data_IF_689621211849
#
_entry.id   IF_689621211849
#
_cell.length_a   1.000
_cell.length_b   1.000
_cell.length_c   1.000
_cell.angle_alpha   90.00
_cell.angle_beta   90.00
_cell.angle_gamma   90.00
#
_symmetry.space_group_name_H-M   'P 1'
#
loop_
_entity.id
_entity.type
_entity.pdbx_description
1 polymer ?
#
# COMPACT_ATOMS: atom_id res chain seq x y z
N UNK A 1 -10.29 -10.99 -14.19
CA UNK A 1 -11.08 -9.96 -13.66
C UNK A 1 -10.65 -9.03 -13.40
N UNK A 2 -11.42 -7.48 -13.19
CA UNK A 2 -10.61 -6.64 -12.99
C UNK A 2 -10.92 -6.43 -11.55
N UNK A 3 -9.72 -6.59 -10.33
CA UNK A 3 -9.67 -6.66 -8.91
C UNK A 3 -10.37 -4.72 -8.64
N UNK A 4 -9.58 -3.69 -9.38
CA UNK A 4 -9.57 -2.34 -9.00
C UNK A 4 -9.79 -1.48 -10.67
N UNK A 5 -10.98 -0.61 -10.51
CA UNK A 5 -11.20 -0.07 -11.48
C UNK A 5 -11.05 1.87 -11.37
N UNK A 6 -10.38 2.17 -11.95
CA UNK A 6 -10.61 3.61 -11.91
C UNK A 6 -10.77 4.18 -13.01
N UNK A 7 -12.01 5.60 -12.70
CA UNK A 7 -12.52 6.06 -14.23
C UNK A 7 -12.93 7.15 -13.98
N UNK A 8 -12.33 7.91 -14.33
CA UNK A 8 -12.40 9.43 -14.88
C UNK A 8 -12.04 10.32 -13.37
N UNK A 9 -10.97 9.79 -12.91
CA UNK A 9 -10.61 10.01 -11.67
C UNK A 9 -10.01 11.74 -11.61
N UNK A 10 -10.84 12.76 -10.46
CA UNK A 10 -10.17 14.17 -10.22
C UNK A 10 -9.76 14.66 -9.50
N UNK A 11 -8.66 15.27 -8.64
CA UNK A 11 -8.67 15.38 -7.49
C UNK A 11 -8.22 16.97 -7.62
N UNK A 12 -9.28 18.17 -7.00
CA UNK A 12 -8.58 19.22 -7.29
C UNK A 12 -8.91 19.86 -5.40
N UNK A 13 -7.77 20.39 -4.93
CA UNK A 13 -8.00 20.84 -3.48
C UNK A 13 -8.09 22.42 -3.59
N UNK A 14 -8.90 22.77 -2.86
CA UNK A 14 -8.90 24.38 -2.65
C UNK A 14 -8.71 24.74 -0.97
N UNK A 15 -8.04 25.63 -1.17
CA UNK A 15 -7.69 26.40 -0.07
C UNK A 15 -9.06 27.33 0.87
N UNK A 16 -9.19 26.97 1.90
CA UNK A 16 -9.84 27.32 2.64
C UNK A 16 -10.47 28.81 2.77
N UNK A 17 -9.09 29.71 2.57
CA UNK A 17 -9.36 31.22 2.52
C UNK A 17 -9.18 32.08 1.01
N UNK A 18 -9.86 31.63 0.18
CA UNK A 18 -9.76 31.85 -1.33
C UNK A 18 -8.44 32.42 -2.09
N UNK A 19 -7.66 31.00 -1.81
CA UNK A 19 -6.18 30.78 -2.65
C UNK A 19 -6.54 30.18 -3.89
N UNK A 20 -5.46 29.54 -4.79
CA UNK A 20 -5.19 29.22 -6.08
C UNK A 20 -6.00 27.40 -5.73
N UNK A 21 -6.63 26.92 -6.05
CA UNK A 21 -7.24 25.74 -6.51
C UNK A 21 -5.90 25.25 -7.19
N UNK A 22 -5.24 23.97 -6.41
CA UNK A 22 -4.42 22.93 -7.07
C UNK A 22 -5.05 21.62 -7.66
N UNK A 23 -5.16 21.28 -8.70
CA UNK A 23 -5.47 20.27 -9.44
C UNK A 23 -3.78 18.99 -9.49
N UNK A 24 -4.49 18.05 -8.49
CA UNK A 24 -3.67 17.15 -8.16
C UNK A 24 -3.64 15.72 -9.25
N UNK A 25 -5.21 15.53 -9.66
CA UNK A 25 -5.08 14.72 -10.53
C UNK A 25 -6.17 15.35 -11.66
N UNK A 26 -6.29 14.30 -12.75
CA UNK A 26 -6.95 14.61 -13.94
C UNK A 26 -7.52 13.52 -15.09
N UNK A 27 -8.36 13.27 -14.74
CA UNK A 27 -8.98 12.24 -15.64
C UNK A 27 -8.10 11.04 -15.82
N UNK A 28 -7.89 10.67 -14.55
CA UNK A 28 -7.22 9.17 -14.65
C UNK A 28 -8.32 8.24 -14.63
N UNK A 29 -7.71 7.22 -15.27
CA UNK A 29 -8.17 6.09 -15.99
C UNK A 29 -7.49 4.90 -16.13
N UNK A 30 -7.71 3.50 -15.74
CA UNK A 30 -6.64 2.73 -15.47
C UNK A 30 -7.58 1.56 -14.45
N UNK A 31 -7.05 0.44 -14.63
CA UNK A 31 -7.55 -0.91 -14.62
C UNK A 31 -6.70 -1.78 -13.49
N UNK A 32 -6.34 -2.53 -12.51
CA UNK A 32 -5.51 -3.55 -12.48
C UNK A 32 -6.55 -5.03 -12.03
N UNK A 33 -5.81 -5.95 -12.83
CA UNK A 33 -6.49 -7.05 -12.53
C UNK A 33 -5.96 -7.80 -11.73
N UNK A 34 -6.53 -8.58 -10.77
CA UNK A 34 -6.34 -10.04 -9.63
C UNK A 34 -4.97 -10.67 -10.04
N UNK A 35 -4.35 -11.11 -9.22
CA UNK A 35 -2.78 -11.52 -8.83
C UNK A 35 -1.49 -10.10 -9.73
N UNK A 36 -2.06 -8.99 -10.66
CA UNK A 36 -1.11 -8.12 -11.32
C UNK A 36 -0.46 -7.52 -10.07
N UNK A 37 0.75 -7.31 -11.06
CA UNK A 37 1.86 -6.19 -9.81
C UNK A 37 1.78 -5.36 -11.10
N UNK A 38 1.50 -4.16 -10.81
CA UNK A 38 0.73 -2.73 -11.50
C UNK A 38 2.17 -1.60 -10.68
N UNK A 39 2.58 -1.26 -11.49
CA UNK A 39 3.78 0.50 -10.79
C UNK A 39 3.16 1.29 -12.07
N UNK A 40 3.06 2.74 -10.96
CA UNK A 40 2.27 3.73 -11.41
C UNK A 40 3.54 4.53 -11.02
N UNK A 41 3.92 4.73 -12.65
CA UNK A 41 5.37 6.11 -12.37
C UNK A 41 5.25 7.95 -12.65
N UNK A 42 5.62 8.48 -12.08
CA UNK A 42 5.57 9.95 -12.27
C UNK A 42 6.59 10.38 -11.02
N UNK A 43 7.09 11.56 -11.64
CA UNK A 43 7.75 12.67 -10.87
C UNK A 43 6.94 13.02 -9.62
N UNK A 44 8.07 13.48 -8.85
CA UNK A 44 7.85 14.21 -7.76
C UNK A 44 6.83 15.40 -7.85
N UNK A 45 5.32 15.21 -7.24
CA UNK A 45 4.57 16.43 -6.81
C UNK A 45 3.59 15.66 -8.10
N UNK A 46 3.57 15.31 -9.27
CA UNK A 46 2.40 14.62 -10.04
C UNK A 46 1.37 13.59 -9.75
N UNK A 47 0.84 13.45 -8.49
CA UNK A 47 -0.18 13.14 -7.83
C UNK A 47 -0.11 11.84 -7.36
N UNK A 48 0.71 10.47 -7.55
CA UNK A 48 1.06 9.71 -7.20
C UNK A 48 0.75 9.26 -5.54
N UNK A 49 0.80 10.16 -4.39
CA UNK A 49 0.41 9.80 -3.09
C UNK A 49 -0.65 10.40 -2.92
N UNK A 50 -1.25 11.29 -3.65
CA UNK A 50 -2.89 11.58 -3.38
C UNK A 50 -3.76 10.47 -4.20
N UNK A 51 -2.74 9.86 -5.20
CA UNK A 51 -3.82 8.72 -5.98
C UNK A 51 -4.20 7.77 -5.00
N UNK A 52 -2.99 7.10 -4.89
CA UNK A 52 -2.62 6.08 -3.98
C UNK A 52 -3.88 6.49 -2.39
N UNK A 53 -3.53 7.96 -1.70
CA UNK A 53 -4.32 8.23 -1.03
C UNK A 53 -5.86 7.89 -0.78
N UNK A 54 -6.68 8.25 -2.28
CA UNK A 54 -7.95 7.80 -2.83
C UNK A 54 -7.94 6.12 -2.70
N UNK A 55 -7.28 6.00 -3.50
CA UNK A 55 -7.40 4.09 -3.52
C UNK A 55 -7.56 3.80 -2.32
N UNK A 56 -6.58 4.52 -1.64
CA UNK A 56 -6.84 3.92 -0.05
C UNK A 56 -7.99 4.25 0.88
N UNK A 57 -8.95 4.70 0.61
CA UNK A 57 -10.14 5.86 0.77
C UNK A 57 -9.76 6.40 2.53
N UNK A 58 -8.46 6.78 2.40
CA UNK A 58 -8.30 8.16 3.46
C UNK A 58 -8.38 9.62 2.38
N UNK A 59 -9.02 9.40 1.54
CA UNK A 59 -9.51 10.96 0.65
C UNK A 59 -10.36 10.30 -0.48
N UNK A 60 -11.20 11.45 -0.86
CA UNK A 60 -12.17 11.32 -1.74
C UNK A 60 -12.11 12.32 -2.89
N UNK A 61 -12.03 11.76 -4.30
CA UNK A 61 -12.02 12.67 -5.36
C UNK A 61 -12.80 13.14 -5.73
N UNK A 62 -12.56 14.57 -6.31
CA UNK A 62 -13.69 15.60 -6.86
C UNK A 62 -14.62 14.63 -8.15
N UNK A 63 -14.27 14.42 -8.74
CA UNK A 63 -15.00 13.58 -9.42
C UNK A 63 -14.49 12.24 -10.02
N UNK A 64 -15.15 11.59 -10.81
CA UNK A 64 -14.85 10.29 -11.33
C UNK A 64 -15.14 9.28 -10.01
N UNK A 65 -14.56 8.29 -10.27
CA UNK A 65 -15.09 6.89 -9.19
C UNK A 65 -13.62 5.87 -8.70
N UNK A 66 -13.74 5.26 -7.81
CA UNK A 66 -13.04 4.07 -7.82
C UNK A 66 -13.54 2.91 -7.48
N UNK A 67 -13.71 2.18 -7.83
CA UNK A 67 -14.56 0.45 -8.15
C UNK A 67 -13.39 -0.85 -7.14
N UNK A 68 -13.39 -1.37 -6.13
CA UNK A 68 -12.57 -2.51 -5.75
C UNK A 68 -13.56 -3.61 -6.57
N UNK A 69 -13.61 -4.49 -6.64
CA UNK A 69 -14.41 -5.95 -7.03
C UNK A 69 -15.62 -5.35 -7.99
N UNK A 70 -16.12 -4.28 -8.38
CA UNK A 70 -17.56 -3.80 -8.90
C UNK A 70 -18.23 -3.06 -8.20
N UNK A 71 -17.49 -2.65 -6.76
CA UNK A 71 -18.35 -2.10 -5.65
C UNK A 71 -17.14 -0.43 -5.48
N UNK A 72 -18.43 0.34 -5.63
CA UNK A 72 -18.04 1.52 -5.83
C UNK A 72 -17.78 2.23 -4.14
N UNK A 73 -16.48 2.19 -4.09
CA UNK A 73 -15.48 3.18 -2.77
C UNK A 73 -16.50 4.49 -2.34
N UNK A 74 -16.96 5.18 -2.80
CA UNK A 74 -18.02 6.02 -2.90
C UNK A 74 -19.35 5.81 -1.94
N UNK A 75 -19.44 4.71 -2.26
CA UNK A 75 -21.06 4.26 -1.68
C UNK A 75 -20.68 3.54 0.23
N UNK A 76 -19.54 3.30 0.73
CA UNK A 76 -19.32 3.05 1.91
C UNK A 76 -19.14 4.15 2.85
N UNK A 77 -19.95 4.07 3.83
CA UNK A 77 -19.69 5.25 4.97
C UNK A 77 -18.75 5.24 5.50
N UNK A 78 -18.74 6.26 6.20
CA UNK A 78 -17.85 7.03 6.61
C UNK A 78 -17.12 6.35 7.83
N UNK A 79 -17.84 5.24 8.81
CA UNK A 79 -17.89 4.38 9.76
C UNK A 79 -17.58 3.42 9.28
N UNK A 80 -17.34 2.70 8.29
CA UNK A 80 -17.15 1.82 7.46
C UNK A 80 -15.96 1.64 7.08
N UNK A 81 -15.34 2.83 6.29
CA UNK A 81 -14.24 2.85 6.24
C UNK A 81 -13.01 2.41 6.82
N UNK A 82 -12.70 2.33 7.60
CA UNK A 82 -11.64 1.98 8.42
C UNK A 82 -11.86 0.24 9.08
N UNK A 83 -13.16 -0.41 8.93
CA UNK A 83 -12.75 -1.35 8.92
C UNK A 83 -12.55 -2.07 7.06
N UNK A 84 -12.98 -1.47 6.48
CA UNK A 84 -12.85 -1.48 4.70
C UNK A 84 -11.45 -1.61 4.67
N UNK A 85 -10.75 -0.26 4.64
CA UNK A 85 -9.03 -0.49 4.74
C UNK A 85 -8.86 -1.51 5.21
N UNK A 86 -8.84 -2.01 6.56
CA UNK A 86 -8.37 -3.59 7.06
C UNK A 86 -8.60 -4.41 6.66
N UNK A 87 -9.68 -5.14 6.04
CA UNK A 87 -9.85 -5.79 5.49
C UNK A 87 -9.39 -5.99 3.82
N UNK A 88 -9.79 -5.02 3.76
CA UNK A 88 -9.42 -4.98 1.69
C UNK A 88 -8.21 -4.97 1.62
N UNK A 89 -7.19 -3.98 1.91
CA UNK A 89 -5.98 -3.48 1.96
C UNK A 89 -5.03 -3.49 2.53
N UNK A 90 -3.69 -3.52 2.08
CA UNK A 90 -2.38 -3.80 2.65
C UNK A 90 -1.63 -2.23 2.44
N UNK A 91 -0.82 -1.60 3.30
CA UNK A 91 -0.03 -0.58 3.16
C UNK A 91 1.24 -0.91 3.38
N UNK A 92 1.90 -0.37 2.43
CA UNK A 92 3.56 -0.22 2.40
C UNK A 92 4.08 1.10 2.07
N UNK A 93 4.72 2.30 3.17
CA UNK A 93 4.95 3.45 2.93
C UNK A 93 6.45 3.51 3.04
N UNK A 94 7.05 4.44 2.41
CA UNK A 94 8.45 4.96 2.20
C UNK A 94 8.64 4.84 3.82
N UNK A 95 8.27 5.25 4.57
CA UNK A 95 9.46 6.08 5.95
C UNK A 95 8.84 4.76 7.22
N UNK A 96 8.42 3.79 6.36
CA UNK A 96 7.48 2.09 6.95
C UNK A 96 6.82 2.64 7.96
N UNK A 97 6.40 3.46 8.57
CA UNK A 97 5.01 4.02 9.52
C UNK A 97 5.01 3.39 11.04
N UNK A 98 6.01 2.26 11.66
CA UNK A 98 6.20 1.58 12.72
C UNK A 98 5.63 2.51 13.85
N UNK A 99 5.09 1.94 14.51
CA UNK A 99 5.30 2.64 15.87
C UNK A 99 6.49 2.20 16.89
N UNK A 100 7.41 2.92 17.61
CA UNK A 100 8.73 3.07 17.84
C UNK A 100 8.34 2.64 19.58
N UNK A 101 7.22 2.83 20.14
CA UNK A 101 6.68 1.88 21.32
C UNK A 101 6.34 0.89 21.79
N UNK A 102 6.20 -0.06 20.57
CA UNK A 102 5.70 -1.44 20.06
C UNK A 102 6.55 -1.79 19.16
N UNK A 103 6.76 -3.59 19.82
CA UNK A 103 7.85 -4.37 19.18
C UNK A 103 7.39 -4.52 17.82
N UNK A 104 8.01 -5.12 16.90
CA UNK A 104 7.54 -5.46 15.48
C UNK A 104 6.65 -6.35 15.76
N UNK A 105 6.46 -7.61 16.65
CA UNK A 105 5.38 -8.11 16.43
C UNK A 105 4.64 -7.58 16.30
N UNK A 106 4.39 -6.77 17.90
CA UNK A 106 3.12 -5.22 17.80
C UNK A 106 2.44 -4.67 16.83
N UNK A 107 3.47 -4.23 16.31
CA UNK A 107 3.35 -3.29 15.29
C UNK A 107 2.23 -4.67 13.67
N UNK A 108 3.29 -5.56 13.38
CA UNK A 108 2.12 -6.37 12.44
C UNK A 108 1.05 -6.62 12.96
N UNK A 109 0.75 -7.24 14.49
CA UNK A 109 -0.57 -7.32 14.50
C UNK A 109 -1.82 -6.07 14.90
N UNK A 110 -1.19 -4.62 14.85
CA UNK A 110 -2.04 -3.48 14.85
C UNK A 110 -3.70 -3.73 14.06
N UNK A 111 -3.36 -4.38 13.12
CA UNK A 111 -4.44 -4.08 12.30
C UNK A 111 -5.66 -5.82 12.46
N UNK A 112 -5.28 -7.01 13.19
CA UNK A 112 -5.39 -7.64 13.62
C UNK A 112 -6.46 -7.56 15.44
N UNK A 113 -5.64 -6.44 15.87
CA UNK A 113 -5.75 -6.27 17.31
C UNK A 113 -7.13 -5.16 17.15
N UNK A 114 -7.38 -4.41 15.78
CA UNK A 114 -8.50 -3.54 15.32
C UNK A 114 -9.56 -4.02 15.16
N UNK A 115 -9.58 -5.44 14.71
CA UNK A 115 -10.21 -6.27 14.19
C UNK A 115 -11.23 -7.48 15.17
N UNK A 116 -10.39 -7.35 16.34
CA UNK A 116 -10.72 -8.20 17.54
C UNK A 116 -10.31 -9.54 17.41
N UNK A 117 -9.41 -9.58 16.81
CA UNK A 117 -8.72 -10.77 16.91
C UNK A 117 -8.25 -11.15 18.25
N UNK A 118 -8.40 -12.87 18.67
CA UNK A 118 -7.48 -13.44 19.40
C UNK A 118 -6.25 -13.84 19.17
N UNK A 119 -5.32 -13.13 20.18
CA UNK A 119 -3.69 -13.89 20.24
C UNK A 119 -3.07 -15.19 20.01
N UNK A 120 -4.03 -16.15 19.96
CA UNK A 120 -4.01 -17.58 19.47
C UNK A 120 -3.67 -17.32 17.68
N UNK A 121 -4.96 -16.81 17.23
CA UNK A 121 -5.20 -16.01 15.84
C UNK A 121 -4.63 -15.43 15.03
N UNK A 122 -4.21 -14.58 15.70
CA UNK A 122 -2.70 -13.42 15.20
C UNK A 122 -1.41 -14.28 15.40
N UNK A 123 -1.23 -15.06 16.16
CA UNK A 123 0.24 -15.98 15.77
C UNK A 123 0.19 -16.99 14.78
N UNK A 124 -0.91 -17.46 14.56
CA UNK A 124 -1.36 -18.66 13.59
C UNK A 124 -1.11 -17.69 12.59
N UNK A 125 -1.47 -16.82 11.95
CA UNK A 125 -1.33 -15.99 10.60
C UNK A 125 -0.03 -15.33 10.69
N UNK A 126 0.79 -14.82 11.77
CA UNK A 126 2.53 -14.19 11.86
C UNK A 126 3.22 -15.03 10.97
N UNK A 127 2.85 -17.00 11.94
CA UNK A 127 4.52 -17.49 11.93
C UNK A 127 4.57 -17.79 10.29
N UNK A 128 3.76 -17.96 9.24
CA UNK A 128 4.16 -18.52 7.84
C UNK A 128 4.77 -16.91 7.55
N UNK A 129 4.02 -16.28 7.41
CA UNK A 129 4.49 -14.34 7.03
C UNK A 129 6.28 -13.94 7.30
N UNK A 130 6.42 -14.25 9.03
CA UNK A 130 6.97 -14.19 9.45
C UNK A 130 8.82 -14.58 8.74
N UNK A 131 8.35 -16.02 8.58
CA UNK A 131 9.39 -17.25 8.02
C UNK A 131 9.48 -16.49 6.67
N UNK A 132 8.46 -16.69 5.83
CA UNK A 132 8.48 -15.67 4.65
C UNK A 132 9.74 -14.65 4.24
N UNK A 133 9.19 -13.94 5.14
CA UNK A 133 9.99 -12.66 5.73
C UNK A 133 11.07 -12.38 5.79
N UNK A 134 11.61 -13.19 6.34
CA UNK A 134 12.87 -13.84 7.45
C UNK A 134 13.29 -12.35 8.86
N UNK A 135 11.73 -12.50 8.88
CA UNK A 135 11.95 -11.78 10.54
C UNK A 135 11.56 -12.46 12.23
N UNK A 136 11.90 -13.31 12.04
CA UNK A 136 11.10 -14.37 13.08
C UNK A 136 12.40 -13.88 13.99
N UNK A 137 13.08 -13.23 13.92
CA UNK A 137 14.84 -13.31 15.18
C UNK A 137 14.38 -11.72 15.26
N UNK A 138 13.72 -11.06 14.65
CA UNK A 138 13.25 -9.38 15.36
C UNK A 138 11.72 -9.46 16.06
N UNK A 139 10.98 -10.56 16.15
CA UNK A 139 9.59 -9.79 16.15
C UNK A 139 9.29 -9.29 17.50
N UNK A 140 10.87 -9.49 18.84
CA UNK A 140 10.57 -8.90 19.69
C UNK A 140 11.22 -8.07 20.00
N UNK A 141 12.38 -7.16 19.54
CA UNK A 141 12.87 -6.14 19.33
C UNK A 141 12.00 -4.96 19.04
N UNK A 142 12.25 -3.61 19.05
CA UNK A 142 11.46 -2.68 18.46
C UNK A 142 12.32 -1.86 17.23
N UNK A 143 11.42 -0.81 16.49
CA UNK A 143 11.77 -0.14 15.37
C UNK A 143 13.03 0.17 15.25
N UNK A 144 13.66 1.06 16.39
CA UNK A 144 15.21 1.48 16.38
C UNK A 144 15.99 0.91 16.36
N UNK A 145 15.84 -0.25 17.25
CA UNK A 145 16.84 -2.10 17.40
C UNK A 145 17.03 -2.59 16.09
N UNK A 146 16.84 -2.14 14.54
CA UNK A 146 16.41 -3.00 13.96
C UNK A 146 16.74 -2.41 12.30
N UNK A 147 17.40 -2.72 10.99
CA UNK A 147 18.22 -2.24 10.45
C UNK A 147 16.62 -1.65 9.25
N UNK A 148 17.42 -0.57 8.31
CA UNK A 148 15.53 -0.06 7.63
C UNK A 148 15.25 -1.10 6.87
N UNK A 149 16.05 -2.20 6.26
CA UNK A 149 15.66 -3.43 5.27
C UNK A 149 14.87 -4.02 6.20
N UNK A 150 15.03 -4.34 7.67
CA UNK A 150 13.92 -5.28 8.61
C UNK A 150 12.63 -4.66 8.89
N UNK A 151 12.78 -3.10 8.96
CA UNK A 151 11.31 -2.25 9.03
C UNK A 151 10.68 -2.85 8.17
N UNK A 152 11.47 -2.50 6.47
CA UNK A 152 10.27 -2.14 5.50
C UNK A 152 9.76 -3.83 5.50
N UNK A 153 10.56 -4.73 5.58
CA UNK A 153 10.19 -6.34 6.01
C UNK A 153 9.19 -6.33 6.85
N UNK A 154 8.94 -5.86 7.82
CA UNK A 154 8.11 -5.79 9.21
C UNK A 154 6.67 -4.73 8.62
N UNK A 155 6.91 -3.70 7.77
CA UNK A 155 5.72 -3.08 7.25
C UNK A 155 5.06 -3.68 6.03
N UNK A 156 6.11 -5.13 5.40
CA UNK A 156 5.58 -5.80 4.54
C UNK A 156 4.72 -6.12 4.90
N UNK A 157 5.06 -7.57 6.44
CA UNK A 157 4.65 -8.24 6.86
C UNK A 157 3.20 -8.08 7.73
N UNK A 158 2.93 -6.06 7.93
CA UNK A 158 2.14 -5.88 8.37
C UNK A 158 0.75 -5.69 7.67
N UNK A 159 1.25 -5.26 6.16
CA UNK A 159 0.33 -4.94 5.05
C UNK A 159 -0.51 -6.44 4.67
N UNK A 160 0.43 -7.94 4.75
CA UNK A 160 0.29 -8.84 4.02
C UNK A 160 -1.34 -9.93 5.61
N UNK A 161 -0.89 -9.42 6.91
CA UNK A 161 -1.01 -9.72 7.91
C UNK A 161 -3.10 -10.41 7.95
N UNK A 162 -3.60 -9.58 7.12
CA UNK A 162 -4.83 -9.23 7.00
C UNK A 162 -5.07 -10.19 5.98
N UNK A 163 -4.06 -10.52 5.00
CA UNK A 163 -4.67 -11.40 3.85
C UNK A 163 -5.39 -10.25 2.90
N UNK A 164 -4.87 -8.98 2.34
CA UNK A 164 -5.91 -7.62 1.84
C UNK A 164 -5.99 -8.45 0.36
N UNK A 165 -7.06 -7.92 -0.38
CA UNK A 165 -6.96 -8.11 -1.95
C UNK A 165 -5.85 -7.31 -2.41
N UNK A 166 -5.30 -5.98 -2.00
CA UNK A 166 -4.46 -5.51 -2.99
C UNK A 166 -3.53 -4.78 -1.92
N UNK A 167 -2.25 -4.84 -2.24
CA UNK A 167 -1.45 -3.97 -1.44
C UNK A 167 -1.26 -2.55 -2.24
N UNK A 168 -0.82 -1.81 -1.90
CA UNK A 168 -0.39 -0.70 -1.70
C UNK A 168 0.71 -0.01 -1.61
N UNK A 169 1.87 0.51 -2.44
CA UNK A 169 3.14 0.47 -1.80
C UNK A 169 3.13 2.28 -2.27
N UNK A 170 3.64 2.61 -1.40
CA UNK A 170 4.50 4.21 -1.68
C UNK A 170 5.64 4.33 -1.70
N UNK A 171 6.42 4.50 -3.01
CA UNK A 171 8.13 4.40 -3.07
C UNK A 171 8.60 3.67 -1.56
N UNK A 172 8.34 2.38 -1.80
CA UNK A 172 8.91 1.39 -0.78
C UNK A 172 10.01 1.03 -0.39
N UNK A 173 11.00 1.49 -1.76
CA UNK A 173 12.69 1.80 -1.54
C UNK A 173 12.70 2.99 -1.13
N UNK A 174 12.35 3.76 -1.35
CA UNK A 174 13.05 5.41 -1.44
C UNK A 174 13.99 5.80 -0.20
N UNK A 175 13.67 5.31 0.97
CA UNK A 175 14.39 4.91 2.48
C UNK A 175 15.44 3.95 2.59
N UNK A 176 15.59 2.93 1.48
CA UNK A 176 16.56 2.13 1.55
C UNK A 176 17.50 1.61 0.65
N UNK A 177 18.77 1.87 1.34
CA UNK A 177 20.10 1.22 0.20
C UNK A 177 19.75 0.44 -0.97
N UNK A 178 20.99 0.32 -1.81
CA UNK A 178 20.27 -0.28 -2.82
C UNK A 178 20.33 -1.84 -3.10
N UNK A 179 21.06 -2.35 -2.07
CA UNK A 179 20.90 -3.69 -1.68
C UNK A 179 19.83 -4.10 -1.11
N UNK A 180 18.99 -3.44 0.12
CA UNK A 180 18.03 -3.70 0.53
C UNK A 180 16.95 -3.43 0.03
N UNK A 181 17.00 -2.79 -1.02
CA UNK A 181 16.08 -2.13 -2.29
C UNK A 181 15.60 -3.27 -3.30
N UNK A 182 16.72 -3.94 -3.56
CA UNK A 182 17.08 -5.49 -4.58
C UNK A 182 16.23 -6.32 -3.62
N UNK A 183 16.24 -6.49 -2.72
CA UNK A 183 16.07 -7.56 -1.55
C UNK A 183 14.37 -7.38 -1.18
N UNK A 184 13.80 -6.19 -1.30
CA UNK A 184 12.66 -6.12 -1.03
C UNK A 184 12.00 -6.28 -2.39
N UNK A 185 12.12 -5.79 -3.35
CA UNK A 185 11.54 -6.00 -4.93
C UNK A 185 11.78 -7.28 -5.30
N UNK A 186 12.94 -8.01 -5.04
CA UNK A 186 12.42 -9.26 -5.01
C UNK A 186 11.50 -9.91 -4.01
N UNK A 187 11.49 -9.35 -2.82
CA UNK A 187 10.50 -10.05 -1.94
C UNK A 187 8.96 -9.77 -2.32
N UNK A 188 8.44 -8.78 -3.18
CA UNK A 188 7.62 -8.32 -3.49
C UNK A 188 6.64 -9.24 -4.93
N UNK A 189 8.50 -9.52 -5.62
CA UNK A 189 8.21 -10.92 -6.71
C UNK A 189 7.52 -12.29 -6.33
N UNK A 190 8.06 -12.16 -5.06
CA UNK A 190 7.86 -13.41 -4.85
C UNK A 190 6.46 -13.33 -4.24
N UNK A 191 5.87 -12.52 -3.17
CA UNK A 191 4.78 -12.36 -2.85
C UNK A 191 3.60 -12.39 -4.39
N UNK A 192 3.83 -11.62 -5.07
CA UNK A 192 3.03 -11.60 -6.35
C UNK A 192 2.80 -12.85 -7.02
N UNK A 193 4.04 -13.89 -7.18
CA UNK A 193 3.75 -14.77 -7.98
C UNK A 193 2.76 -16.03 -6.53
N UNK A 194 2.32 -15.66 -5.41
CA UNK A 194 1.83 -16.25 -4.69
C UNK A 194 0.08 -15.79 -5.26
N UNK A 195 0.25 -14.81 -5.58
CA UNK A 195 -1.15 -14.04 -6.21
C UNK A 195 -1.81 -12.86 -5.61
N UNK A 196 -0.58 -12.35 -5.14
CA UNK A 196 -0.88 -11.09 -4.43
C UNK A 196 -0.57 -10.15 -4.85
N UNK A 197 -2.35 -9.25 -5.35
CA UNK A 197 -2.14 -8.44 -6.60
C UNK A 197 -1.49 -6.86 -5.48
N UNK A 198 -0.73 -6.54 -6.12
CA UNK A 198 0.54 -5.54 -5.94
C UNK A 198 0.14 -4.05 -6.73
N UNK A 199 0.14 -2.97 -6.29
CA UNK A 199 -0.14 -1.59 -6.65
C UNK A 199 1.09 -0.85 -6.20
N UNK A 200 1.65 -0.45 -6.95
CA UNK A 200 3.34 0.40 -5.89
C UNK A 200 2.96 1.82 -7.52
N UNK A 201 3.32 2.89 -6.04
CA UNK A 201 3.93 4.16 -7.28
C UNK A 201 5.15 4.39 -6.75
N UNK A 202 5.83 4.93 -8.01
CA UNK A 202 7.73 5.11 -7.79
C UNK A 202 8.04 5.92 -8.87
N UNK A 203 9.35 6.87 -8.48
CA UNK A 203 10.00 7.36 -9.34
C UNK A 203 10.64 6.21 -9.95
N UNK A 204 11.25 5.66 -9.08
CA UNK A 204 12.48 4.63 -9.30
C UNK A 204 11.84 3.59 -11.25
N UNK A 205 13.06 3.78 -12.13
CA UNK A 205 12.69 2.98 -13.05
C UNK A 205 13.19 1.73 -12.34
N UNK A 206 14.22 1.34 -11.81
CA UNK A 206 14.74 0.20 -11.19
C UNK A 206 13.08 -0.74 -10.24
N UNK A 207 12.50 0.46 -9.83
CA UNK A 207 11.60 -0.26 -8.95
C UNK A 207 10.35 -1.04 -10.26
N UNK A 208 10.15 0.33 -10.74
CA UNK A 208 9.14 -0.15 -11.66
C UNK A 208 9.22 -1.11 -12.87
N UNK A 209 10.34 -1.77 -13.46
CA UNK A 209 10.64 -3.01 -13.91
C UNK A 209 10.57 -4.20 -13.49
N UNK A 210 10.56 -4.18 -11.99
CA UNK A 210 10.00 -5.54 -11.61
C UNK A 210 8.15 -5.77 -11.80
N UNK A 211 7.35 -4.83 -11.92
CA UNK A 211 6.25 -4.95 -12.49
C UNK A 211 5.61 -5.49 -13.97
N UNK A 212 4.77 -6.05 -13.51
CA UNK A 212 4.47 -6.62 -14.92
C UNK A 212 3.43 -5.42 -16.15
N UNK A 213 3.38 -4.60 -15.45
CA UNK A 213 2.93 -3.58 -16.35
C UNK A 213 2.98 -1.91 -15.70
N UNK A 214 3.52 -1.28 -16.32
CA UNK A 214 4.05 0.53 -15.97
C UNK A 214 2.72 1.47 -16.41
N UNK A 215 2.20 2.26 -15.67
CA UNK A 215 1.12 3.20 -16.07
C UNK A 215 1.81 4.50 -16.20
N UNK A 216 2.30 5.22 -16.77
CA UNK A 216 3.03 6.21 -17.05
C UNK A 216 1.79 7.22 -17.29
N UNK A 217 2.84 8.50 -17.09
CA UNK A 217 2.40 9.57 -17.09
C UNK A 217 1.07 10.39 -17.62
N UNK A 218 0.96 9.71 -18.99
CA UNK A 218 -0.70 9.66 -19.96
C UNK A 218 -1.51 9.12 -18.92
N UNK A 219 -2.02 9.27 -17.99
CA UNK A 219 -2.40 8.36 -17.63
C UNK A 219 -3.14 9.14 -15.94
N UNK A 220 -2.08 9.70 -15.15
CA UNK A 220 -2.51 10.00 -14.10
C UNK A 220 -1.80 11.66 -13.85
#
# INVERSE_FOLDING_TARGET
>A
MSLLEVHGLKKVYTSRFGGQSVQALSNVNFSVEQGEYVAIMGESGSGKTTLLNILAALDRPTEGEVLLEGRSMSEIRESELAAYRRENLGFVFQDFNLLDTFSIRDNIFLPLVLSGKRYEQMNEKLAPIARKLGIEDILSKYPYEVSGGQKQRAAVARALITQPKIVLADEPTGALDSRASDDLLSLFDEINRTGQTILMVTHSVKAASHAFREIGRAHV
#
